data_IF_771326569164
#
_entry.id   IF_771326569164
#
_cell.length_a   1.000
_cell.length_b   1.000
_cell.length_c   1.000
_cell.angle_alpha   90.00
_cell.angle_beta   90.00
_cell.angle_gamma   90.00
#
_symmetry.space_group_name_H-M   'P 1'
#
loop_
_entity.id
_entity.type
_entity.pdbx_description
1 polymer ?
#
# COMPACT_ATOMS: atom_id res chain seq x y z
N UNK A 1 -1.08 24.04 7.31
CA UNK A 1 -2.77 24.07 6.41
C UNK A 1 -2.68 24.25 4.91
N UNK A 2 -1.60 25.09 4.84
CA UNK A 2 -1.32 25.36 3.54
C UNK A 2 -0.61 23.57 2.48
N UNK A 3 -0.02 23.06 3.47
CA UNK A 3 0.84 21.83 3.18
C UNK A 3 -0.72 20.20 2.37
N UNK A 4 -1.40 20.46 3.30
CA UNK A 4 -2.50 20.02 2.63
C UNK A 4 -3.42 20.02 1.85
N UNK A 5 -3.78 21.33 1.89
CA UNK A 5 -4.57 22.07 0.33
C UNK A 5 -3.71 21.50 -0.72
N UNK A 6 -2.54 21.73 -0.96
CA UNK A 6 -1.62 21.06 -2.22
C UNK A 6 -1.48 19.57 -1.75
N UNK A 7 -1.33 18.99 -1.40
CA UNK A 7 -1.87 17.25 -0.98
C UNK A 7 -3.13 17.05 -1.65
N UNK A 8 -4.18 17.88 -1.43
CA UNK A 8 -5.60 17.42 -1.66
C UNK A 8 -5.64 17.74 -3.17
N UNK A 9 -5.06 19.04 -3.57
CA UNK A 9 -5.01 19.22 -5.12
C UNK A 9 -4.38 18.06 -5.90
N UNK A 10 -3.34 18.09 -5.34
CA UNK A 10 -2.21 17.05 -6.87
C UNK A 10 -2.97 15.54 -6.25
N UNK A 11 -3.90 14.74 -5.36
CA UNK A 11 -4.34 13.97 -5.00
C UNK A 11 -5.69 13.42 -6.08
N UNK A 12 -6.42 14.60 -5.80
CA UNK A 12 -7.72 14.60 -6.71
C UNK A 12 -8.02 14.14 -8.00
N UNK A 13 -6.89 14.71 -8.83
CA UNK A 13 -7.33 14.30 -10.23
C UNK A 13 -6.95 12.51 -10.35
N UNK A 14 -6.51 12.12 -9.49
CA UNK A 14 -5.89 10.78 -9.48
C UNK A 14 -7.17 9.77 -9.18
N UNK A 15 -7.96 10.37 -7.81
CA UNK A 15 -9.05 9.65 -7.40
C UNK A 15 -10.75 9.92 -8.18
N UNK A 16 -10.66 11.47 -8.88
CA UNK A 16 -11.86 11.71 -9.50
C UNK A 16 -12.00 11.19 -10.95
N UNK A 17 -10.57 10.79 -11.46
CA UNK A 17 -10.70 10.98 -13.17
C UNK A 17 -11.34 9.54 -13.47
N UNK A 18 -11.30 9.61 -15.30
CA UNK A 18 -12.02 8.38 -16.09
C UNK A 18 -11.66 6.60 -15.12
N UNK A 19 -10.39 6.22 -14.58
CA UNK A 19 -10.01 5.34 -14.09
C UNK A 19 -10.61 5.39 -12.06
N UNK A 20 -10.64 6.93 -11.71
CA UNK A 20 -11.00 6.39 -10.52
C UNK A 20 -11.86 5.65 -9.54
N UNK A 21 -12.70 4.89 -9.71
CA UNK A 21 -13.53 3.84 -9.45
C UNK A 21 -12.41 2.56 -9.49
N UNK A 22 -11.96 2.42 -10.41
CA UNK A 22 -11.09 1.49 -10.19
C UNK A 22 -9.70 1.42 -9.15
N UNK A 23 -9.11 2.68 -8.79
CA UNK A 23 -8.24 3.27 -7.78
C UNK A 23 -9.16 3.02 -6.40
N UNK A 24 -10.16 3.23 -6.20
CA UNK A 24 -11.31 2.52 -4.94
C UNK A 24 -11.20 1.39 -4.82
N UNK A 25 -11.48 0.93 -5.70
CA UNK A 25 -11.76 -0.12 -5.41
C UNK A 25 -10.73 -1.52 -5.46
N UNK A 26 -9.42 -0.70 -5.54
CA UNK A 26 -8.35 -1.60 -5.27
C UNK A 26 -7.88 -1.17 -3.81
N UNK A 27 -8.32 0.18 -3.62
CA UNK A 27 -8.18 0.83 -2.03
C UNK A 27 -8.65 0.01 -1.18
N UNK A 28 -10.09 -0.41 -1.62
CA UNK A 28 -10.87 -1.25 -1.16
C UNK A 28 -10.75 -3.04 -0.64
N UNK A 29 -10.23 -3.10 -1.75
CA UNK A 29 -9.37 -4.54 -1.68
C UNK A 29 -8.43 -4.76 -1.01
N UNK A 30 -7.57 -3.84 -0.62
CA UNK A 30 -6.12 -3.65 -0.21
C UNK A 30 -6.46 -3.24 1.54
N UNK A 31 -7.73 -2.55 1.98
CA UNK A 31 -8.06 -2.98 3.43
C UNK A 31 -8.83 -4.08 3.77
N UNK A 32 -9.56 -4.68 2.58
CA UNK A 32 -10.16 -6.18 2.68
C UNK A 32 -9.00 -6.72 3.20
N UNK A 33 -7.52 -6.95 2.78
CA UNK A 33 -6.58 -7.76 2.77
C UNK A 33 -6.03 -7.48 3.86
N UNK A 34 -6.20 -6.40 4.57
CA UNK A 34 -5.59 -6.16 5.85
C UNK A 34 -6.38 -6.39 7.06
N UNK A 35 -7.69 -6.18 7.11
CA UNK A 35 -8.60 -6.33 7.67
C UNK A 35 -8.63 -8.31 7.65
N UNK A 36 -8.57 -9.04 6.93
CA UNK A 36 -8.97 -10.45 6.84
C UNK A 36 -7.09 -11.01 7.20
N UNK A 37 -6.39 -9.80 6.98
CA UNK A 37 -5.17 -10.98 8.01
C UNK A 37 -5.27 -10.30 9.23
N UNK A 38 -5.84 -9.51 10.06
CA UNK A 38 -6.25 -9.19 11.53
C UNK A 38 -6.93 -10.12 12.11
N UNK A 39 -7.80 -11.14 11.27
CA UNK A 39 -9.06 -11.56 11.34
C UNK A 39 -8.66 -12.97 11.70
N UNK A 40 -7.51 -13.16 10.88
CA UNK A 40 -6.90 -14.55 11.09
C UNK A 40 -5.51 -14.82 12.41
N UNK A 41 -5.06 -13.48 12.46
CA UNK A 41 -4.64 -13.65 13.50
C UNK A 41 -4.88 -13.66 14.85
N UNK A 42 -6.24 -13.16 15.09
CA UNK A 42 -7.64 -13.12 15.94
C UNK A 42 -7.68 -14.61 15.98
N UNK A 43 -7.69 -15.92 14.81
CA UNK A 43 -8.17 -17.10 15.09
C UNK A 43 -6.82 -17.82 14.85
N UNK A 44 -5.39 -17.24 14.80
CA UNK A 44 -4.33 -18.28 15.65
C UNK A 44 -4.45 -17.91 16.83
N UNK A 45 -4.49 -16.55 17.67
CA UNK A 45 -4.60 -16.49 18.98
C UNK A 45 -5.33 -17.54 20.18
N UNK A 46 -6.38 -17.81 19.26
CA UNK A 46 -7.65 -18.31 20.21
C UNK A 46 -7.21 -20.05 19.44
N UNK A 47 -6.01 -20.62 18.52
CA UNK A 47 -5.84 -21.95 18.27
C UNK A 47 -4.79 -22.09 19.36
N UNK A 48 -4.02 -20.71 19.59
CA UNK A 48 -2.78 -20.98 20.42
C UNK A 48 -3.02 -21.57 21.65
N UNK A 49 -4.07 -21.15 22.50
CA UNK A 49 -4.97 -21.52 23.91
C UNK A 49 -5.22 -22.73 24.00
N UNK A 50 -5.74 -23.49 22.68
CA UNK A 50 -6.50 -24.25 22.53
C UNK A 50 -5.18 -25.63 21.62
N UNK A 51 -4.28 -25.21 21.81
CA UNK A 51 -3.13 -26.11 21.52
C UNK A 51 -2.11 -25.79 22.53
N UNK A 52 -2.10 -24.92 23.70
CA UNK A 52 -1.64 -25.35 25.36
C UNK A 52 -2.44 -25.97 25.96
N UNK A 53 -3.84 -25.59 25.61
CA UNK A 53 -4.78 -26.78 26.97
C UNK A 53 -4.48 -27.87 26.27
N UNK A 54 -4.65 -28.09 25.29
CA UNK A 54 -3.92 -30.19 24.56
C UNK A 54 -2.97 -30.25 24.98
N UNK A 55 -1.70 -29.29 25.08
CA UNK A 55 -0.69 -29.60 25.69
C UNK A 55 -0.07 -30.05 27.01
N UNK A 56 -0.90 -29.34 27.66
CA UNK A 56 -1.34 -29.68 29.36
C UNK A 56 -2.20 -30.80 29.98
N UNK A 57 -3.31 -30.92 28.89
CA UNK A 57 -3.98 -32.14 29.05
C UNK A 57 -3.29 -33.39 28.31
N UNK A 58 -2.12 -33.35 28.18
CA UNK A 58 -1.56 -34.35 27.44
C UNK A 58 -2.12 -34.93 26.07
N UNK A 59 -3.04 -34.58 25.84
CA UNK A 59 -3.88 -35.22 24.73
C UNK A 59 -3.18 -35.50 23.01
N UNK A 60 -2.14 -36.28 23.07
CA UNK A 60 -1.61 -36.48 21.96
C UNK A 60 -2.66 -36.89 20.76
N UNK A 61 -4.05 -37.32 21.26
CA UNK A 61 -4.58 -37.44 19.81
C UNK A 61 -5.41 -36.65 19.19
N UNK A 62 -5.39 -35.07 19.96
CA UNK A 62 -5.77 -33.79 19.30
C UNK A 62 -4.67 -33.06 18.44
N UNK A 63 -3.12 -33.53 18.36
CA UNK A 63 -2.10 -32.66 18.26
C UNK A 63 -2.32 -32.93 16.71
N UNK A 64 -2.25 -34.01 15.89
CA UNK A 64 -2.37 -33.70 14.77
C UNK A 64 -3.39 -32.77 13.85
N UNK A 65 -4.13 -32.99 14.61
CA UNK A 65 -5.72 -32.12 13.41
C UNK A 65 -5.47 -30.36 13.84
N UNK A 66 -4.78 -29.98 14.87
CA UNK A 66 -4.31 -28.57 15.64
C UNK A 66 -3.38 -28.30 14.91
N UNK A 67 -2.02 -29.08 14.29
CA UNK A 67 -0.82 -28.74 13.51
C UNK A 67 -1.37 -28.62 12.26
N UNK A 68 -2.46 -29.23 11.25
CA UNK A 68 -2.56 -29.40 10.25
C UNK A 68 -3.62 -27.80 10.17
N UNK A 69 -4.34 -27.48 10.88
CA UNK A 69 -5.35 -26.33 11.40
C UNK A 69 -4.29 -25.17 10.90
N UNK A 70 -3.01 -25.07 12.18
CA UNK A 70 -2.31 -24.09 11.92
C UNK A 70 -1.78 -23.98 10.71
N UNK A 71 -1.58 -25.24 9.68
CA UNK A 71 -0.62 -24.90 8.68
C UNK A 71 -1.48 -24.08 7.73
N UNK A 72 -2.96 -24.40 8.05
CA UNK A 72 -4.11 -23.69 7.20
C UNK A 72 -4.20 -22.08 7.19
N UNK A 73 -3.69 -21.77 8.16
CA UNK A 73 -3.95 -20.48 9.12
C UNK A 73 -3.04 -20.13 8.52
N UNK A 74 -1.61 -19.86 8.78
CA UNK A 74 -0.30 -19.57 8.27
C UNK A 74 -0.59 -19.46 6.55
N UNK A 75 -1.07 -20.68 5.78
CA UNK A 75 -1.07 -20.26 4.50
C UNK A 75 -1.74 -19.49 4.00
N UNK A 76 -3.53 -19.13 4.90
CA UNK A 76 -4.30 -17.77 4.24
C UNK A 76 -3.59 -16.98 4.79
N UNK A 77 -2.96 -16.45 5.96
CA UNK A 77 -2.11 -15.16 6.29
C UNK A 77 -1.32 -14.98 5.29
N UNK A 78 -0.63 -16.08 4.60
CA UNK A 78 0.79 -15.38 3.50
C UNK A 78 0.24 -15.34 2.52
N UNK A 79 -0.69 -16.20 1.99
CA UNK A 79 -1.84 -15.78 1.27
C UNK A 79 -2.00 -13.95 0.76
N UNK A 80 -2.91 -13.43 2.43
CA UNK A 80 -3.70 -12.47 2.72
C UNK A 80 -1.97 -11.10 2.14
N UNK A 81 -1.14 -11.35 2.91
CA UNK A 81 0.16 -10.68 3.01
C UNK A 81 0.46 -10.71 1.70
N UNK A 82 0.82 -11.58 0.97
CA UNK A 82 1.34 -11.67 -0.18
C UNK A 82 0.64 -10.44 -1.67
N UNK A 83 -0.82 -11.03 -1.47
CA UNK A 83 -1.63 -10.65 -2.07
C UNK A 83 -1.79 -9.31 -1.93
N UNK A 84 -1.59 -8.57 -0.95
CA UNK A 84 -2.21 -6.69 -0.28
C UNK A 84 -0.82 -6.13 -0.75
N UNK A 85 0.08 -6.94 -0.67
CA UNK A 85 1.54 -6.53 -0.84
C UNK A 85 1.70 -5.93 -2.51
N UNK A 86 1.54 -7.21 -3.46
CA UNK A 86 1.32 -6.90 -4.84
C UNK A 86 0.32 -6.19 -5.03
N UNK A 87 -1.15 -5.64 -4.67
CA UNK A 87 -1.87 -5.03 -5.38
C UNK A 87 -1.38 -3.36 -3.97
N UNK A 88 -0.90 -3.22 -3.24
CA UNK A 88 -0.17 -2.15 -3.00
C UNK A 88 0.65 -1.41 -3.42
N UNK A 89 1.51 -2.27 -3.91
CA UNK A 89 2.75 -2.28 -5.26
C UNK A 89 1.95 -1.55 -6.48
N UNK A 90 1.38 -2.46 -7.19
CA UNK A 90 0.68 -2.14 -8.15
C UNK A 90 -0.38 -0.62 -8.07
N UNK A 91 -0.71 -0.49 -7.31
CA UNK A 91 -1.42 0.90 -7.18
C UNK A 91 -0.37 2.03 -6.19
N UNK A 92 0.67 1.70 -5.87
CA UNK A 92 1.86 2.70 -6.12
C UNK A 92 2.65 3.22 -7.16
N UNK A 93 2.79 2.26 -8.12
CA UNK A 93 2.79 2.53 -9.63
C UNK A 93 2.44 3.35 -10.29
N UNK A 94 1.04 3.10 -10.47
CA UNK A 94 0.18 3.42 -11.27
C UNK A 94 -0.23 5.10 -10.10
N UNK A 95 -0.04 5.17 -9.45
CA UNK A 95 -0.36 6.87 -8.81
C UNK A 95 1.22 7.59 -9.19
N UNK A 96 2.07 6.69 -9.10
CA UNK A 96 3.48 7.53 -9.56
C UNK A 96 3.54 7.83 -11.16
N UNK A 97 2.75 6.99 -11.85
CA UNK A 97 2.83 6.96 -13.28
C UNK A 97 1.82 8.54 -13.82
N UNK A 98 0.74 8.08 -13.21
CA UNK A 98 -0.27 9.42 -13.25
C UNK A 98 0.44 10.75 -12.75
N UNK A 99 1.20 10.84 -11.43
CA UNK A 99 1.58 12.08 -11.24
C UNK A 99 3.14 12.43 -11.78
N UNK A 100 3.95 11.83 -12.35
CA UNK A 100 4.53 11.81 -13.60
C UNK A 100 4.44 12.19 -14.78
N UNK A 101 3.38 11.84 -15.11
CA UNK A 101 2.67 12.47 -16.43
C UNK A 101 2.05 14.17 -16.05
N UNK A 102 1.42 14.34 -15.26
CA UNK A 102 0.78 15.58 -15.03
C UNK A 102 1.70 16.61 -14.80
N UNK A 103 2.83 15.94 -14.11
CA UNK A 103 4.00 16.94 -13.51
C UNK A 103 4.92 17.44 -15.20
N UNK A 104 5.04 16.38 -16.02
CA UNK A 104 5.68 16.33 -17.24
C UNK A 104 5.08 16.80 -18.13
N UNK A 105 4.06 17.35 -18.16
CA UNK A 105 2.66 17.90 -19.04
C UNK A 105 3.00 19.37 -18.75
N UNK A 106 2.96 19.76 -16.96
CA UNK A 106 2.75 20.64 -17.09
C UNK A 106 4.60 21.65 -16.94
N UNK A 107 5.42 20.61 -16.86
CA UNK A 107 7.09 21.41 -17.43
C UNK A 107 7.01 21.42 -18.53
N UNK A 108 6.45 21.03 -19.62
CA UNK A 108 7.19 21.01 -20.86
C UNK A 108 5.94 22.29 -21.78
N UNK A 109 4.34 22.22 -20.84
CA UNK A 109 4.11 23.59 -21.27
C UNK A 109 4.15 24.76 -20.86
N UNK A 110 5.06 24.99 -20.18
CA UNK A 110 5.48 26.59 -19.67
C UNK A 110 6.40 26.65 -19.99
N UNK A 111 7.64 26.25 -20.58
CA UNK A 111 8.99 26.02 -21.42
C UNK A 111 9.23 26.59 -19.99
N UNK A 112 9.18 26.23 -18.65
CA UNK A 112 9.74 26.08 -17.31
C UNK A 112 10.66 26.01 -16.91
N UNK A 113 11.66 24.94 -17.87
CA UNK A 113 12.64 24.18 -18.32
C UNK A 113 13.99 25.35 -18.44
N UNK A 114 14.05 26.19 -19.27
CA UNK A 114 14.62 26.88 -20.10
C UNK A 114 14.71 28.34 -19.16
N UNK A 115 13.51 28.63 -18.33
CA UNK A 115 14.12 29.74 -17.84
C UNK A 115 14.71 29.37 -15.73
N UNK A 116 14.88 28.12 -15.98
CA UNK A 116 15.69 27.27 -14.51
C UNK A 116 16.84 27.50 -15.15
N UNK A 117 17.31 27.09 -16.36
CA UNK A 117 18.77 27.40 -16.47
C UNK A 117 19.39 28.47 -16.89
N UNK A 118 18.25 29.45 -16.99
CA UNK A 118 19.00 30.49 -16.93
C UNK A 118 19.33 31.34 -15.44
N UNK A 119 18.51 30.53 -14.34
CA UNK A 119 18.67 31.04 -13.07
C UNK A 119 19.64 30.44 -12.59
N UNK A 120 20.04 29.40 -12.62
CA UNK A 120 21.55 29.01 -12.20
C UNK A 120 20.85 28.08 -11.03
N UNK A 121 19.88 27.29 -10.71
CA UNK A 121 19.18 26.71 -9.53
C UNK A 121 19.97 25.23 -9.28
N UNK A 122 19.23 24.56 -8.26
CA UNK A 122 20.20 23.78 -8.08
C UNK A 122 20.74 21.85 -9.27
N UNK A 123 21.51 21.19 -9.21
CA UNK A 123 21.81 20.46 -9.81
C UNK A 123 20.68 19.38 -9.91
N UNK A 124 20.29 18.64 -10.95
CA UNK A 124 19.39 17.27 -11.12
C UNK A 124 17.71 18.04 -10.33
N UNK A 125 17.04 18.73 -10.64
CA UNK A 125 15.62 18.89 -10.63
C UNK A 125 14.72 18.01 -11.16
N UNK A 126 15.42 17.04 -12.00
CA UNK A 126 14.79 16.05 -12.48
C UNK A 126 14.15 14.88 -11.69
N UNK A 127 15.33 14.64 -11.28
CA UNK A 127 15.21 13.24 -10.16
C UNK A 127 14.73 13.79 -8.87
N UNK A 128 15.16 15.00 -8.36
CA UNK A 128 14.81 15.21 -7.07
C UNK A 128 12.89 15.09 -7.13
N UNK A 129 12.24 15.65 -8.08
CA UNK A 129 10.78 15.91 -8.60
C UNK A 129 10.32 14.26 -8.32
N UNK A 130 11.23 12.88 -9.34
CA UNK A 130 10.96 12.09 -9.10
C UNK A 130 10.89 11.39 -7.73
N UNK A 131 12.01 11.52 -7.05
CA UNK A 131 11.78 11.15 -5.57
C UNK A 131 10.79 11.47 -5.10
N UNK A 132 10.76 12.60 -4.39
CA UNK A 132 9.41 13.13 -4.09
C UNK A 132 8.32 12.87 -4.53
N UNK A 133 8.06 12.15 -5.80
CA UNK A 133 6.62 11.81 -6.34
C UNK A 133 6.23 10.06 -5.81
N UNK A 134 7.69 9.69 -5.84
CA UNK A 134 7.88 8.36 -5.19
C UNK A 134 7.50 8.36 -3.77
N UNK A 135 8.02 9.39 -2.46
CA UNK A 135 7.74 9.33 -1.31
C UNK A 135 6.20 9.60 -1.43
N UNK A 136 5.78 10.67 -1.68
CA UNK A 136 4.63 10.69 -1.40
C UNK A 136 3.43 9.79 -1.87
N UNK A 137 3.82 9.05 -3.05
CA UNK A 137 2.92 7.89 -3.66
C UNK A 137 3.16 6.63 -1.97
N UNK A 138 3.64 6.46 -2.11
CA UNK A 138 4.50 5.39 -1.00
C UNK A 138 3.92 5.50 0.31
N UNK A 139 4.26 6.66 0.83
CA UNK A 139 3.87 6.83 2.31
C UNK A 139 2.22 7.52 2.13
N UNK A 140 1.72 8.25 1.06
CA UNK A 140 0.11 8.25 1.42
C UNK A 140 -0.14 6.56 1.16
N UNK A 141 0.04 5.64 0.58
CA UNK A 141 -0.75 4.20 0.79
C UNK A 141 0.19 3.52 1.91
N UNK A 142 1.16 3.54 1.95
CA UNK A 142 1.95 2.98 3.29
C UNK A 142 0.32 3.28 4.54
N UNK A 143 0.43 4.49 5.12
CA UNK A 143 -0.93 4.78 5.94
C UNK A 143 -2.16 4.35 6.23
N UNK A 144 -2.95 3.67 4.69
CA UNK A 144 -3.64 2.99 4.72
C UNK A 144 -3.63 1.89 5.49
N UNK A 145 -2.64 1.25 5.69
CA UNK A 145 -1.96 -0.27 5.96
C UNK A 145 -1.14 -0.44 7.49
N UNK A 146 -0.77 0.95 7.97
CA UNK A 146 -0.64 0.88 9.36
C UNK A 146 -1.23 0.90 10.36
#
# INVERSE_FOLDING_TARGET
>A
MKTLRKFFYLARPFWSGAHGRLQWLMLAVLIGFTLCSITISVWIAAWDKRFYDALAAFDGASMPSLIVEYLGYMAMIIGCIVCGDWLQKRLIFRWRTHLTEQFQTNWLEGHKHYRLRLTGEPDNPDQRIAEDIYLLADKSISLFRS
#
